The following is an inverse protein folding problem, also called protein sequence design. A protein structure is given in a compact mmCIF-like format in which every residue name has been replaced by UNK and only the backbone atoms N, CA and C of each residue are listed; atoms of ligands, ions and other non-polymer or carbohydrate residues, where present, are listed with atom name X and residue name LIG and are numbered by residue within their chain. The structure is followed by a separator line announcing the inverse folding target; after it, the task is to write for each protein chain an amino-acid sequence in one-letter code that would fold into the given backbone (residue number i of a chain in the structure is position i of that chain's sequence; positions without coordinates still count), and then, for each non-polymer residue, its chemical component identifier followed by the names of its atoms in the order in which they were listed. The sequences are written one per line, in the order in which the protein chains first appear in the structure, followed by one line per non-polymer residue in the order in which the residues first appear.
data_IF_951680947343
#
_entry.id   IF_951680947343
#
_cell.length_a   1.000
_cell.length_b   1.000
_cell.length_c   1.000
_cell.angle_alpha   90.00
_cell.angle_beta   90.00
_cell.angle_gamma   90.00
#
_symmetry.space_group_name_H-M   'P 1'
#
loop_
_entity.id
_entity.type
_entity.pdbx_description
1 polymer ?
#
# COMPACT_ATOMS: atom_id res chain seq x y z
N UNK A 1 7.10 18.29 -9.85
CA UNK A 1 6.93 18.19 -8.27
C UNK A 1 6.82 16.90 -7.75
N UNK A 2 6.12 16.01 -8.05
CA UNK A 2 6.40 14.58 -7.44
C UNK A 2 7.77 14.45 -6.81
N UNK A 3 8.94 14.48 -7.61
CA UNK A 3 10.35 14.09 -6.98
C UNK A 3 10.64 15.24 -5.95
N UNK A 4 10.56 16.30 -6.20
CA UNK A 4 10.28 17.39 -4.69
C UNK A 4 10.25 16.89 -3.58
N UNK A 5 8.52 16.12 -3.76
CA UNK A 5 7.93 15.94 -2.63
C UNK A 5 8.47 14.70 -1.75
N UNK A 6 8.73 13.42 -2.93
CA UNK A 6 9.91 12.79 -2.22
C UNK A 6 10.61 13.30 -1.48
N UNK A 7 11.67 14.12 -1.94
CA UNK A 7 12.60 14.92 -1.27
C UNK A 7 12.46 15.28 -0.12
N UNK A 8 10.85 16.28 0.06
CA UNK A 8 10.19 16.66 1.38
C UNK A 8 10.21 15.38 2.12
N UNK A 9 9.30 14.53 1.80
CA UNK A 9 9.41 13.24 2.90
C UNK A 9 10.50 12.71 3.64
N UNK A 10 11.37 12.64 2.64
CA UNK A 10 12.85 11.76 3.27
C UNK A 10 13.60 13.13 4.43
N UNK A 11 13.07 14.29 4.24
CA UNK A 11 13.45 15.29 4.96
C UNK A 11 12.53 15.46 6.28
N UNK A 12 11.76 14.88 6.74
CA UNK A 12 11.03 15.11 7.24
C UNK A 12 9.69 16.10 7.14
N UNK A 13 9.58 16.94 6.51
CA UNK A 13 9.11 17.95 5.83
C UNK A 13 7.77 17.74 5.39
N UNK A 14 6.96 16.53 5.69
CA UNK A 14 5.36 15.90 5.58
C UNK A 14 4.42 17.33 4.86
N UNK A 15 4.48 18.28 5.65
CA UNK A 15 3.35 19.06 5.30
C UNK A 15 4.12 19.68 3.28
N UNK A 16 4.99 19.91 3.50
CA UNK A 16 5.79 20.46 2.10
C UNK A 16 6.02 19.31 1.40
N UNK A 17 6.01 18.18 1.51
CA UNK A 17 5.72 16.65 0.98
C UNK A 17 3.98 16.60 0.49
N UNK A 18 2.93 16.75 1.27
CA UNK A 18 1.92 16.88 1.04
C UNK A 18 1.52 17.77 -0.45
N UNK A 19 1.68 19.01 0.05
CA UNK A 19 1.25 20.19 -0.72
C UNK A 19 1.96 19.82 -2.13
N UNK A 20 3.01 19.45 -2.33
CA UNK A 20 3.95 19.06 -3.52
C UNK A 20 3.27 17.53 -4.11
N UNK A 21 2.89 17.13 -3.24
CA UNK A 21 2.33 15.43 -4.10
C UNK A 21 0.79 16.18 -4.69
N UNK A 22 -0.17 16.72 -3.79
CA UNK A 22 -1.27 17.15 -4.38
C UNK A 22 -1.70 17.86 -5.88
N UNK A 23 -0.31 18.93 -5.31
CA UNK A 23 -0.37 19.14 -6.64
C UNK A 23 0.22 18.82 -8.24
N UNK A 24 0.74 17.71 -7.43
CA UNK A 24 1.12 16.55 -8.26
C UNK A 24 -0.04 16.17 -8.64
N UNK A 25 -0.82 15.24 -8.23
CA UNK A 25 -1.71 14.93 -8.42
C UNK A 25 -2.52 15.01 -9.39
N UNK A 26 -3.36 16.32 -8.89
CA UNK A 26 -4.21 17.42 -9.70
C UNK A 26 -3.67 17.82 -11.02
N UNK A 27 -3.09 17.62 -11.27
CA UNK A 27 -2.03 17.98 -12.58
C UNK A 27 -2.25 17.01 -13.70
N UNK A 28 -1.41 15.49 -13.09
CA UNK A 28 -1.52 14.30 -13.89
C UNK A 28 -2.69 13.87 -14.03
N UNK A 29 -3.65 14.00 -13.05
CA UNK A 29 -5.11 13.64 -13.26
C UNK A 29 -6.27 14.62 -14.57
N UNK A 30 -5.74 15.62 -14.16
CA UNK A 30 -6.57 16.56 -15.03
C UNK A 30 -5.89 16.41 -16.65
N UNK A 31 -4.75 16.25 -16.47
CA UNK A 31 -3.78 15.84 -17.76
C UNK A 31 -4.51 14.05 -18.04
N UNK A 32 -5.41 12.60 -17.57
CA UNK A 32 -6.24 11.93 -17.58
C UNK A 32 -4.93 11.09 -17.87
N UNK A 33 -3.88 11.18 -16.74
CA UNK A 33 -2.51 10.31 -16.81
C UNK A 33 -2.61 9.64 -15.58
N UNK A 34 -3.81 8.43 -15.31
CA UNK A 34 -3.86 7.66 -14.14
C UNK A 34 -2.80 6.56 -13.58
N UNK A 35 -1.82 6.60 -14.84
CA UNK A 35 -0.33 6.32 -14.06
C UNK A 35 0.18 7.03 -12.95
N UNK A 36 0.75 8.24 -13.03
CA UNK A 36 1.24 8.91 -12.10
C UNK A 36 0.38 9.20 -11.16
N UNK A 37 -0.91 9.43 -11.67
CA UNK A 37 -2.40 9.73 -10.59
C UNK A 37 -2.19 9.06 -9.14
N UNK A 38 -1.93 7.92 -9.77
CA UNK A 38 -2.01 6.26 -8.84
C UNK A 38 -0.41 6.71 -8.08
N UNK A 39 0.51 6.84 -8.92
CA UNK A 39 1.72 6.74 -7.55
C UNK A 39 1.66 8.49 -7.08
N UNK A 40 1.15 9.60 -7.20
CA UNK A 40 1.04 10.61 -6.59
C UNK A 40 -0.25 10.20 -5.36
N UNK A 41 -1.09 9.40 -5.60
CA UNK A 41 -1.97 9.33 -4.76
C UNK A 41 -1.32 8.09 -3.40
N UNK A 42 -0.17 7.00 -3.68
CA UNK A 42 0.17 6.18 -3.19
C UNK A 42 1.50 7.14 -1.82
N UNK A 43 1.98 8.57 -2.74
CA UNK A 43 3.06 9.04 -1.84
C UNK A 43 2.62 9.90 -1.44
N UNK A 44 1.47 10.61 -1.18
CA UNK A 44 0.00 11.07 -0.47
C UNK A 44 -0.47 10.26 0.73
N UNK A 45 -1.09 9.09 0.63
CA UNK A 45 -1.25 8.12 1.74
C UNK A 45 -0.27 7.43 2.63
N UNK A 46 1.18 7.35 1.74
CA UNK A 46 2.40 6.88 2.86
C UNK A 46 2.66 8.21 3.45
N UNK A 47 2.60 9.18 3.21
CA UNK A 47 2.96 10.66 3.44
C UNK A 47 1.89 10.97 4.62
N UNK A 48 0.66 10.71 4.52
CA UNK A 48 0.09 10.99 5.91
C UNK A 48 -0.21 9.55 6.75
N UNK A 49 0.23 8.78 6.74
CA UNK A 49 0.69 7.89 8.17
C UNK A 49 2.03 8.31 8.15
N UNK A 50 3.09 9.09 8.13
CA UNK A 50 3.83 9.73 8.88
C UNK A 50 3.27 10.65 9.80
N UNK A 51 2.02 11.70 8.78
CA UNK A 51 1.41 12.00 9.53
C UNK A 51 0.91 11.72 11.39
N UNK A 52 0.20 10.62 10.77
CA UNK A 52 -0.46 10.20 11.74
C UNK A 52 -1.63 10.42 11.27
N UNK A 53 -2.62 10.93 10.17
CA UNK A 53 -3.41 10.84 9.18
C UNK A 53 -4.16 9.91 8.88
N UNK A 54 -4.22 8.34 9.83
CA UNK A 54 -4.51 7.46 9.02
C UNK A 54 -5.92 7.15 8.37
N UNK A 55 -6.29 7.33 8.97
CA UNK A 55 -7.99 7.45 7.77
C UNK A 55 -7.88 8.43 6.69
N UNK A 56 -7.02 9.03 6.27
CA UNK A 56 -7.00 10.00 5.12
C UNK A 56 -6.19 9.15 4.50
N UNK A 57 -5.05 8.68 4.29
CA UNK A 57 -4.03 8.08 4.23
C UNK A 57 -4.62 6.65 3.41
N UNK A 58 -5.78 5.95 4.53
CA UNK A 58 -6.21 5.16 4.42
C UNK A 58 -7.00 5.17 2.58
N UNK A 59 -8.13 6.43 2.62
CA UNK A 59 -8.49 6.40 1.31
C UNK A 59 -7.70 6.88 0.56
N UNK A 60 -6.86 7.69 0.53
CA UNK A 60 -5.57 8.14 -0.82
C UNK A 60 -4.75 6.50 -1.20
N UNK A 61 -4.82 5.37 -0.23
CA UNK A 61 -4.45 4.00 -0.89
C UNK A 61 -5.52 3.43 -1.25
N UNK A 62 -6.20 3.83 -1.34
CA UNK A 62 -7.70 2.73 -1.50
C UNK A 62 -7.64 3.46 -3.00
N UNK A 63 -7.49 5.08 -3.21
CA UNK A 63 -8.02 5.29 -4.65
C UNK A 63 -6.73 5.49 -5.50
N UNK A 64 -5.55 4.94 -5.02
CA UNK A 64 -3.73 4.65 -5.84
C UNK A 64 -4.61 3.18 -6.25
N UNK A 65 -4.91 2.41 -5.34
CA UNK A 65 -5.20 0.66 -6.11
C UNK A 65 -6.20 1.05 -6.91
N UNK A 66 -7.38 1.39 -7.25
CA UNK A 66 -8.43 1.68 -7.80
C UNK A 66 -7.91 2.34 -9.18
N UNK A 67 -6.58 3.12 -8.98
CA UNK A 67 -6.26 3.65 -10.53
C UNK A 67 -5.31 2.49 -11.06
N UNK A 68 -4.51 2.03 -10.48
CA UNK A 68 -3.64 1.42 -10.70
C UNK A 68 -4.35 -0.37 -11.11
N UNK A 69 -5.10 -0.35 -10.68
CA UNK A 69 -6.18 -1.92 -11.30
C UNK A 69 -6.19 -1.15 -12.66
N UNK A 70 -7.11 0.06 -12.97
CA UNK A 70 -7.44 0.65 -14.17
C UNK A 70 -6.42 0.93 -15.01
N UNK A 71 -5.42 0.78 -14.77
CA UNK A 71 -3.89 0.95 -16.18
C UNK A 71 -3.19 -0.60 -15.92
N UNK A 72 -3.21 -1.56 -15.07
CA UNK A 72 -3.12 -2.85 -14.91
C UNK A 72 -1.41 -2.61 -14.05
N UNK A 73 -1.27 -1.65 -13.41
CA UNK A 73 0.14 -1.56 -12.49
C UNK A 73 -0.04 -2.34 -11.04
N UNK A 74 0.53 -3.60 -11.46
CA UNK A 74 0.45 -4.63 -10.43
C UNK A 74 1.18 -4.14 -8.90
N UNK A 75 3.15 -3.72 -9.41
CA UNK A 75 4.05 -3.00 -8.71
C UNK A 75 3.32 -1.87 -8.04
N UNK A 76 2.21 -1.16 -7.88
CA UNK A 76 1.53 0.15 -7.88
C UNK A 76 0.46 -0.38 -6.30
N UNK A 77 -0.20 -1.31 -7.14
CA UNK A 77 -0.66 -2.28 -6.27
C UNK A 77 -0.64 -2.75 -4.94
N UNK A 78 0.65 -3.37 -4.82
CA UNK A 78 1.39 -3.78 -3.94
C UNK A 78 1.49 -3.60 -3.19
N UNK A 79 2.71 -2.18 -3.55
CA UNK A 79 3.25 -0.99 -2.95
C UNK A 79 1.95 -0.05 -2.01
N UNK A 80 0.84 -0.29 -2.45
CA UNK A 80 -0.43 0.31 -1.79
C UNK A 80 -0.97 -0.67 -0.64
N UNK A 81 -1.30 -1.43 -0.92
CA UNK A 81 -1.54 -2.66 0.04
C UNK A 81 -0.61 -3.02 1.14
N UNK A 82 1.09 -3.13 1.09
CA UNK A 82 2.14 -2.68 2.01
C UNK A 82 1.94 -1.39 2.98
N UNK A 83 1.01 -0.06 2.39
CA UNK A 83 0.89 1.24 2.68
C UNK A 83 -0.48 0.61 4.00
N UNK A 84 -1.45 -0.01 3.48
CA UNK A 84 -2.59 -0.46 4.19
C UNK A 84 -1.73 -1.59 4.97
N UNK A 85 -0.87 -2.30 4.67
CA UNK A 85 -0.38 -3.36 6.08
C UNK A 85 0.31 -2.19 7.31
N UNK A 86 0.82 -1.48 6.96
CA UNK A 86 1.43 -0.26 7.53
C UNK A 86 0.41 0.77 8.50
N UNK A 87 -0.84 0.89 7.95
CA UNK A 87 -1.52 1.43 9.43
C UNK A 87 -2.13 0.03 10.05
N UNK A 88 -2.15 -0.86 9.51
CA UNK A 88 -2.70 -2.16 10.88
C UNK A 88 -1.91 -2.19 11.53
N UNK A 89 -0.36 -2.20 10.81
CA UNK A 89 0.63 -2.34 12.16
C UNK A 89 0.67 -1.61 13.09
N UNK A 90 0.34 0.02 12.67
CA UNK A 90 0.28 0.74 13.76
C UNK A 90 -0.84 0.84 14.71
N UNK A 91 -1.71 0.22 14.19
CA UNK A 91 -2.46 -0.01 15.29
C UNK A 91 -2.49 -1.53 16.09
N UNK A 92 -1.36 -2.18 15.55
CA UNK A 92 -1.44 -3.45 16.27
C UNK A 92 -2.09 -4.75 16.05
N UNK A 93 -2.78 -4.17 15.11
CA UNK A 93 -3.52 -5.72 13.87
C UNK A 93 -3.48 -6.41 13.29
N UNK A 94 -2.22 -7.13 13.86
CA UNK A 94 -1.56 -8.42 13.54
C UNK A 94 -1.47 -9.11 12.48
N UNK A 95 -2.82 -9.45 12.52
CA UNK A 95 -3.93 -10.58 11.81
C UNK A 95 -4.32 -9.85 10.50
N UNK A 96 -4.29 -8.39 10.66
CA UNK A 96 -4.56 -8.11 9.75
C UNK A 96 -3.55 -7.40 8.81
N UNK A 97 -2.99 -7.26 9.23
CA UNK A 97 -1.08 -6.83 8.77
C UNK A 97 -1.13 -8.24 7.82
N UNK A 98 -0.61 -9.31 8.73
CA UNK A 98 -0.88 -10.39 8.05
C UNK A 98 -1.24 -11.33 6.08
N UNK A 99 -2.58 -10.95 6.94
CA UNK A 99 -3.87 -10.48 5.80
C UNK A 99 -3.20 -9.88 4.67
N UNK A 100 -2.88 -8.60 4.95
CA UNK A 100 -2.77 -7.63 3.75
C UNK A 100 -1.45 -8.86 3.13
N UNK A 101 -0.54 -8.61 3.98
CA UNK A 101 0.89 -8.70 3.72
C UNK A 101 0.99 -10.27 2.63
N UNK A 102 -0.55 -11.37 2.92
CA UNK A 102 -0.57 -12.14 2.11
C UNK A 102 -1.15 -12.27 0.61
N UNK A 103 -1.92 -11.10 0.79
CA UNK A 103 -2.39 -10.79 -0.87
C UNK A 103 -1.42 -10.40 -1.38
N UNK A 104 -0.51 -9.43 -0.44
CA UNK A 104 0.87 -8.80 -1.14
C UNK A 104 1.77 -10.27 -1.90
N UNK A 105 2.02 -11.14 -1.03
CA UNK A 105 2.65 -12.66 -1.53
C UNK A 105 1.94 -12.99 -3.26
N UNK A 106 0.50 -13.13 -3.35
CA UNK A 106 -0.42 -13.06 -4.14
C UNK A 106 0.01 -12.70 -5.16
N UNK A 107 0.10 -11.64 -5.42
CA UNK A 107 0.08 -10.46 -6.24
C UNK A 107 2.12 -10.76 -7.00
N UNK A 108 2.87 -10.64 -5.62
CA UNK A 108 4.23 -10.47 -6.06
C UNK A 108 4.55 -12.20 -7.07
N UNK A 109 3.98 -13.00 -6.14
CA UNK A 109 4.48 -14.72 -7.20
C UNK A 109 3.41 -14.75 -8.85
N UNK A 110 2.19 -13.79 -8.58
CA UNK A 110 1.40 -13.85 -10.12
C UNK A 110 1.75 -13.45 -11.18
N UNK A 111 2.42 -11.99 -10.99
CA UNK A 111 2.74 -11.22 -11.26
C UNK A 111 4.24 -11.00 -11.85
N UNK A 112 5.21 -11.50 -11.37
CA UNK A 112 6.53 -11.42 -11.11
C UNK A 112 6.74 -9.87 -10.30
N UNK A 113 6.27 -9.09 -9.72
CA UNK A 113 6.16 -8.29 -9.24
C UNK A 113 8.19 -8.39 -8.17
N UNK A 114 8.35 -7.66 -8.13
CA UNK A 114 9.74 -7.28 -7.22
C UNK A 114 9.56 -5.98 -6.49
N UNK A 115 9.57 -5.96 -5.29
CA UNK A 115 9.35 -5.26 -4.25
C UNK A 115 10.90 -4.36 -4.29
N UNK A 116 11.11 -3.05 -4.61
CA UNK A 116 12.20 -2.03 -4.69
C UNK A 116 12.54 -1.15 -3.03
N UNK A 117 13.31 -1.03 -2.58
CA UNK A 117 13.45 -0.01 -1.91
C UNK A 117 12.57 1.49 -1.98
N UNK A 118 11.80 1.43 -0.85
CA UNK A 118 12.11 0.97 0.74
C UNK A 118 10.43 0.27 0.97
N UNK A 119 9.67 -0.08 0.03
CA UNK A 119 8.54 -0.91 -0.02
C UNK A 119 9.06 -2.32 0.84
N UNK A 120 10.08 -3.24 0.12
CA UNK A 120 10.86 -4.43 0.89
C UNK A 120 11.20 -3.95 1.89
N UNK A 121 11.69 -3.03 2.66
CA UNK A 121 12.16 -3.18 3.72
C UNK A 121 10.85 -3.65 5.00
N UNK A 122 9.69 -2.19 4.51
CA UNK A 122 8.52 -1.84 5.43
C UNK A 122 7.66 -3.61 5.01
N UNK A 123 7.94 -4.35 4.21
CA UNK A 123 7.29 -5.95 3.94
C UNK A 123 7.71 -6.59 5.00
N UNK A 124 9.32 -6.66 4.81
CA UNK A 124 9.84 -7.65 5.82
C UNK A 124 9.93 -7.34 6.87
N UNK A 125 9.97 -5.98 7.28
CA UNK A 125 10.10 -5.68 8.94
C UNK A 125 8.26 -5.78 9.55
N UNK A 126 7.15 -5.68 8.58
CA UNK A 126 5.74 -5.85 9.19
C UNK A 126 5.50 -7.53 8.77
N UNK A 127 6.35 -7.92 8.21
CA UNK A 127 6.45 -10.02 8.41
C UNK A 127 7.24 -10.38 9.48
N UNK A 128 7.93 -10.00 9.69
CA UNK A 128 8.96 -10.37 11.07
C UNK A 128 8.08 -10.00 12.37
N UNK A 129 7.63 -8.93 12.38
CA UNK A 129 6.79 -8.61 13.50
C UNK A 129 5.67 -9.45 13.74
N UNK A 130 4.58 -9.71 12.69
CA UNK A 130 3.89 -10.73 12.56
C UNK A 130 4.38 -11.98 12.86
N UNK A 131 5.36 -12.59 12.84
CA UNK A 131 5.86 -13.48 13.21
C UNK A 131 6.43 -13.83 14.41
N UNK A 132 6.55 -12.86 15.19
CA UNK A 132 6.96 -12.71 17.02
C UNK A 132 5.23 -12.56 17.53
N UNK A 133 4.50 -12.04 17.03
CA UNK A 133 3.10 -11.59 17.83
C UNK A 133 1.96 -12.68 17.52
N UNK A 134 2.20 -13.74 16.10
CA UNK A 134 1.49 -14.66 15.71
C UNK A 134 1.94 -15.97 15.67
N UNK A 135 0.89 -16.99 15.99
CA UNK A 135 1.19 -18.30 16.29
C UNK A 135 1.47 -19.01 14.72
N UNK A 136 2.38 -19.93 14.66
CA UNK A 136 1.95 -20.42 13.33
C UNK A 136 1.24 -20.72 12.97
N UNK A 137 0.03 -21.29 13.70
CA UNK A 137 -0.80 -21.45 13.30
C UNK A 137 -2.38 -20.37 12.64
N UNK A 138 -2.20 -19.71 13.28
CA UNK A 138 -2.63 -18.24 12.85
C UNK A 138 -2.06 -17.77 11.47
N UNK A 139 -0.68 -18.01 11.06
CA UNK A 139 0.02 -17.47 9.59
C UNK A 139 -0.37 -18.84 9.22
N UNK A 140 -0.82 -20.05 9.44
CA UNK A 140 -1.00 -21.07 8.06
C UNK A 140 -2.65 -20.75 7.72
N UNK A 141 -3.34 -20.27 9.00
CA UNK A 141 -4.89 -20.09 8.48
C UNK A 141 -5.15 -19.01 7.75
N UNK A 142 -4.09 -17.78 7.88
CA UNK A 142 -4.49 -16.57 7.35
C UNK A 142 -3.65 -16.83 5.91
N UNK A 143 -2.74 -17.63 5.92
CA UNK A 143 -1.95 -17.86 3.94
C UNK A 143 -3.24 -18.72 3.58
N UNK A 144 -3.53 -19.89 4.08
CA UNK A 144 -4.90 -21.05 3.65
C UNK A 144 -5.86 -19.99 3.20
N UNK A 145 -6.57 -18.73 3.83
CA UNK A 145 -7.55 -18.26 3.41
C UNK A 145 -7.21 -17.76 2.44
N UNK A 146 -6.25 -16.39 2.23
CA UNK A 146 -6.17 -16.01 1.25
C UNK A 146 -5.59 -16.69 -0.02
N UNK A 147 -4.95 -17.79 -0.22
CA UNK A 147 -4.36 -17.75 -1.29
C UNK A 147 -5.30 -19.63 -1.73
N UNK A 148 -6.82 -20.03 -0.73
CA UNK A 148 -8.15 -20.30 -1.69
C UNK A 148 -8.54 -19.27 -2.59
N UNK A 149 -8.22 -17.62 -2.40
CA UNK A 149 -9.43 -17.25 -3.63
C UNK A 149 -8.89 -16.95 -4.89
N UNK A 150 -9.24 -16.76 -5.78
CA UNK A 150 -8.67 -15.97 -7.49
C UNK A 150 -7.75 -15.25 -7.33
N UNK A 151 -6.93 -15.21 -8.03
CA UNK A 151 -6.03 -13.66 -7.92
C UNK A 151 -6.95 -12.83 -8.17
N UNK A 152 -8.19 -12.58 -9.54
CA UNK A 152 -9.28 -11.75 -9.52
C UNK A 152 -10.06 -11.28 -8.16
N UNK A 153 -10.68 -11.89 -6.82
CA UNK A 153 -10.90 -11.62 -5.87
C UNK A 153 -9.60 -11.36 -5.07
N UNK A 154 -8.69 -11.37 -5.15
CA UNK A 154 -8.01 -11.08 -3.77
C UNK A 154 -6.99 -9.37 -4.64
N UNK A 155 -7.39 -9.10 -5.90
CA UNK A 155 -7.56 -7.80 -6.14
C UNK A 155 -8.28 -6.94 -5.94
N UNK A 156 -9.83 -7.71 -5.69
CA UNK A 156 -11.02 -6.56 -5.46
C UNK A 156 -10.27 -5.64 -4.65
N UNK A 157 -10.72 -4.15 -4.37
CA UNK A 157 -10.90 -3.24 -3.00
C UNK A 157 -11.95 -3.82 -2.14
N UNK A 158 -12.97 -4.39 -2.17
CA UNK A 158 -13.87 -4.55 -1.56
C UNK A 158 -12.81 -6.27 -0.40
N UNK A 159 -12.12 -6.57 -1.21
CA UNK A 159 -11.35 -7.76 -0.51
C UNK A 159 -10.28 -7.27 0.54
N UNK A 160 -9.42 -6.43 -0.39
CA UNK A 160 -8.46 -5.97 -0.02
C UNK A 160 -9.04 -4.75 1.42
N UNK A 161 -10.02 -4.02 1.25
CA UNK A 161 -10.38 -3.04 1.92
C UNK A 161 -11.77 -3.82 3.16
N UNK A 162 -11.81 -3.89 3.77
CA UNK A 162 -12.95 -5.18 4.60
C UNK A 162 -13.57 -4.07 5.16
N UNK A 163 -14.65 -3.40 5.32
CA UNK A 163 -15.23 -2.47 5.74
C UNK A 163 -15.58 -3.23 7.49
#
# INVERSE_FOLDING_TARGET
KGGLGVVAMVQDQYDVANDLFLESYERVYQARNYLYAAGALLNLGLNNIQRGELETARHQLRDAIMLDQQVGTYNGIANAVIGLAGIAHLRKDWLETLRLLAIVDSILKRFGVILDYPERDYYDQYRQDCEQHLSVDDHQKIYESVHAQPIDTLLRIDFIMRD
#
